data_IF_049829357659
#
_entry.id   IF_049829357659
#
_cell.length_a   1.000
_cell.length_b   1.000
_cell.length_c   1.000
_cell.angle_alpha   90.00
_cell.angle_beta   90.00
_cell.angle_gamma   90.00
#
_symmetry.space_group_name_H-M   'P 1'
#
loop_
_entity.id
_entity.type
_entity.pdbx_description
1 polymer ?
#
# COMPACT_ATOMS: atom_id res chain seq x y z
N UNK A 1 49.26 8.67 -11.44
CA UNK A 1 48.54 9.89 -10.85
C UNK A 1 46.93 9.31 -10.55
N UNK A 2 46.80 8.91 -12.08
CA UNK A 2 45.03 8.45 -11.62
C UNK A 2 44.82 7.68 -10.54
N UNK A 3 45.52 6.41 -10.59
CA UNK A 3 45.12 5.42 -9.29
C UNK A 3 44.93 6.27 -7.82
N UNK A 4 46.02 7.05 -7.97
CA UNK A 4 46.33 7.49 -6.51
C UNK A 4 45.00 8.54 -6.22
N UNK A 5 45.22 9.72 -7.05
CA UNK A 5 44.47 10.96 -6.80
C UNK A 5 43.34 10.86 -7.20
N UNK A 6 42.79 10.16 -8.56
CA UNK A 6 41.21 9.62 -8.63
C UNK A 6 40.40 8.82 -7.84
N UNK A 7 41.00 8.03 -8.05
CA UNK A 7 40.77 6.46 -7.83
C UNK A 7 40.77 6.15 -6.19
N UNK A 8 41.63 7.81 -5.46
CA UNK A 8 41.82 7.10 -4.24
C UNK A 8 42.49 5.82 -3.69
N UNK A 9 43.27 5.26 -4.56
CA UNK A 9 43.66 4.34 -4.14
C UNK A 9 45.13 3.80 -2.55
N UNK A 10 44.96 5.58 -1.91
CA UNK A 10 45.42 5.60 -0.66
C UNK A 10 44.79 5.38 0.55
N UNK A 11 43.14 5.58 0.05
CA UNK A 11 42.01 5.42 1.03
C UNK A 11 41.59 4.35 1.02
N UNK A 12 41.46 3.68 2.64
CA UNK A 12 40.53 2.33 2.78
C UNK A 12 39.30 2.78 2.39
N UNK A 13 38.75 1.27 2.08
CA UNK A 13 37.63 1.21 2.19
C UNK A 13 36.69 0.67 3.23
N UNK A 14 35.34 0.61 3.73
CA UNK A 14 34.29 0.35 4.61
C UNK A 14 33.16 -0.17 3.80
N UNK A 15 32.83 -1.59 3.91
CA UNK A 15 31.36 -2.01 3.84
C UNK A 15 30.36 -0.76 4.58
N UNK A 16 29.28 -0.27 3.86
CA UNK A 16 28.27 0.42 4.84
C UNK A 16 27.41 -0.23 5.19
N UNK A 17 26.78 -0.12 6.48
CA UNK A 17 25.60 -0.77 7.22
C UNK A 17 24.62 -0.07 7.17
N UNK A 18 23.52 0.21 6.47
CA UNK A 18 22.50 1.16 6.55
C UNK A 18 20.69 0.03 7.24
N UNK A 19 20.94 0.69 8.27
CA UNK A 19 19.17 0.78 8.91
C UNK A 19 18.15 1.72 8.65
N UNK A 20 16.90 1.79 7.79
CA UNK A 20 16.22 2.76 7.67
C UNK A 20 14.88 2.32 8.50
N UNK A 21 14.03 2.95 9.31
CA UNK A 21 12.75 3.16 10.03
C UNK A 21 12.14 4.16 9.54
N UNK A 22 10.74 3.93 9.21
CA UNK A 22 9.68 4.67 9.21
C UNK A 22 8.26 4.66 10.34
N UNK A 23 8.20 5.93 10.59
CA UNK A 23 6.98 6.10 11.11
C UNK A 23 6.00 6.89 10.55
N UNK A 24 4.67 6.26 10.22
CA UNK A 24 3.89 7.28 10.07
C UNK A 24 3.12 7.83 10.45
N UNK A 25 2.19 9.39 10.50
CA UNK A 25 1.16 9.55 11.44
C UNK A 25 0.35 10.23 10.58
N UNK A 26 -0.96 9.72 10.90
CA UNK A 26 -1.95 10.61 10.05
C UNK A 26 -3.64 10.01 10.90
N UNK A 27 -4.37 10.24 10.79
CA UNK A 27 -5.97 10.07 11.12
C UNK A 27 -6.58 10.28 9.61
N UNK A 28 -7.92 9.70 9.27
CA UNK A 28 -8.70 9.80 8.22
C UNK A 28 -9.62 9.40 8.60
N UNK A 29 -10.67 9.92 8.64
CA UNK A 29 -12.36 10.01 8.61
C UNK A 29 -13.30 9.29 7.21
N UNK A 30 -13.49 8.34 7.25
CA UNK A 30 -14.43 8.03 5.84
C UNK A 30 -16.18 7.75 6.53
N UNK A 31 -17.37 8.39 5.74
CA UNK A 31 -18.20 8.48 5.74
C UNK A 31 -18.84 7.36 4.60
N UNK A 32 -19.32 6.09 4.79
CA UNK A 32 -19.68 4.92 3.50
C UNK A 32 -20.85 4.76 4.28
N UNK A 33 -22.43 4.62 2.70
CA UNK A 33 -23.63 4.59 3.32
C UNK A 33 -23.36 3.16 4.37
N UNK A 34 -22.62 2.10 3.93
CA UNK A 34 -22.74 0.80 4.19
C UNK A 34 -21.89 0.22 5.79
N UNK A 35 -21.22 1.36 6.32
CA UNK A 35 -20.55 1.22 7.32
C UNK A 35 -20.46 2.37 8.38
N UNK A 36 -20.91 3.57 7.64
CA UNK A 36 -21.25 4.80 8.60
C UNK A 36 -20.00 5.34 8.77
N UNK A 37 -19.51 6.12 10.10
CA UNK A 37 -18.46 7.05 10.03
C UNK A 37 -17.60 5.98 10.77
N UNK A 38 -16.55 6.03 9.86
CA UNK A 38 -15.24 5.03 10.53
C UNK A 38 -14.04 6.38 10.48
N UNK A 39 -13.11 5.65 11.48
CA UNK A 39 -11.60 6.54 11.85
C UNK A 39 -10.62 5.74 11.09
N UNK A 40 -9.65 5.73 10.42
CA UNK A 40 -8.59 4.96 10.16
C UNK A 40 -7.59 5.69 10.67
N UNK A 41 -6.56 4.92 11.57
CA UNK A 41 -5.48 5.21 12.08
C UNK A 41 -4.37 4.38 11.49
N UNK A 42 -3.02 4.65 11.62
CA UNK A 42 -1.77 3.68 11.13
C UNK A 42 -1.82 2.21 10.76
N UNK A 43 -2.58 1.22 11.87
CA UNK A 43 -2.56 -0.01 12.04
C UNK A 43 -3.50 -0.47 10.99
N UNK A 44 -4.34 0.43 10.60
CA UNK A 44 -5.29 0.10 9.29
C UNK A 44 -4.49 0.23 7.98
N UNK A 45 -4.12 1.11 7.64
CA UNK A 45 -4.12 1.67 6.26
C UNK A 45 -2.16 1.34 5.94
N UNK A 46 -1.59 0.86 6.76
CA UNK A 46 0.02 0.78 6.81
C UNK A 46 0.16 -0.75 7.04
N UNK A 47 1.37 -1.19 5.65
CA UNK A 47 1.30 -2.73 5.54
C UNK A 47 2.55 -2.67 5.06
N UNK A 48 3.61 -3.56 5.46
CA UNK A 48 3.20 -4.75 7.09
C UNK A 48 3.68 -3.39 7.98
N UNK A 49 3.14 -3.41 9.03
CA UNK A 49 2.79 -2.65 10.52
C UNK A 49 4.43 -2.38 10.98
N UNK A 50 5.43 -3.57 11.06
CA UNK A 50 6.75 -3.20 11.21
C UNK A 50 7.38 -4.05 10.09
N UNK A 51 8.86 -4.69 9.88
CA UNK A 51 9.53 -5.57 9.51
C UNK A 51 10.51 -4.87 8.27
N UNK A 52 10.04 -4.57 7.26
CA UNK A 52 10.62 -5.20 5.89
C UNK A 52 11.33 -3.48 5.41
N UNK A 53 12.04 -3.06 4.90
CA UNK A 53 12.58 -2.09 3.76
C UNK A 53 11.40 -1.25 3.47
N UNK A 54 10.11 -1.68 2.99
CA UNK A 54 9.25 -1.00 2.17
C UNK A 54 7.96 -1.16 3.29
N UNK A 55 7.27 -0.01 2.52
CA UNK A 55 5.56 0.22 3.75
C UNK A 55 5.05 0.23 2.49
N UNK A 56 3.69 0.38 2.27
CA UNK A 56 2.76 0.21 1.40
C UNK A 56 1.29 1.46 2.53
N UNK A 57 0.93 1.81 1.88
CA UNK A 57 -0.23 2.84 2.25
C UNK A 57 -1.43 2.87 1.70
N UNK A 58 -2.51 2.09 2.64
CA UNK A 58 -3.57 1.83 1.74
C UNK A 58 -4.42 3.73 1.41
N UNK A 59 -4.89 3.57 0.22
CA UNK A 59 -5.34 5.08 -0.17
C UNK A 59 -6.51 4.77 -0.32
N UNK A 60 -7.30 3.76 -1.49
CA UNK A 60 -8.53 3.64 -1.71
C UNK A 60 -8.60 1.82 -1.32
N UNK A 61 -9.96 1.50 -1.07
CA UNK A 61 -10.21 0.48 -0.76
C UNK A 61 -11.90 -0.26 -1.44
N UNK A 62 -12.33 -1.41 -1.40
CA UNK A 62 -13.67 -1.94 -1.60
C UNK A 62 -14.11 -2.74 -0.25
N UNK A 63 -15.12 -2.68 0.34
CA UNK A 63 -15.35 -3.61 1.65
C UNK A 63 -16.61 -4.10 1.13
N UNK A 64 -16.43 -5.21 1.52
CA UNK A 64 -17.49 -6.38 1.12
C UNK A 64 -18.03 -6.32 2.22
N UNK A 65 -19.15 -6.41 3.72
CA UNK A 65 -19.22 -6.22 5.00
C UNK A 65 -19.84 -7.87 5.08
N UNK A 66 -19.81 -8.30 5.87
CA UNK A 66 -20.36 -9.52 6.64
C UNK A 66 -19.97 -10.93 5.38
N UNK A 67 -18.95 -10.93 4.77
CA UNK A 67 -18.52 -11.86 4.25
C UNK A 67 -18.49 -13.64 5.26
N UNK A 68 -19.18 -14.34 4.41
CA UNK A 68 -19.41 -15.83 5.62
C UNK A 68 -18.55 -16.81 4.50
N UNK A 69 -18.52 -17.80 4.97
CA UNK A 69 -18.25 -18.93 3.87
C UNK A 69 -19.85 -19.67 3.77
N UNK A 70 -20.28 -19.89 2.34
CA UNK A 70 -21.79 -20.49 1.85
C UNK A 70 -21.51 -20.36 0.41
N UNK A 71 -22.42 -20.89 0.29
CA UNK A 71 -23.11 -20.27 -1.04
C UNK A 71 -23.77 -19.37 -2.01
N UNK A 72 -22.67 -18.68 -3.13
CA UNK A 72 -23.07 -17.67 -3.37
C UNK A 72 -23.21 -17.72 -4.99
N UNK A 73 -23.91 -16.85 -5.85
CA UNK A 73 -23.81 -16.64 -7.33
C UNK A 73 -22.03 -16.19 -7.53
N UNK A 74 -21.20 -16.11 -8.46
CA UNK A 74 -20.29 -15.93 -8.71
C UNK A 74 -20.20 -14.78 -9.26
N UNK A 75 -19.44 -13.73 -9.20
CA UNK A 75 -18.99 -12.68 -10.12
C UNK A 75 -19.66 -12.63 -11.78
N UNK A 76 -19.30 -12.08 -12.64
CA UNK A 76 -19.97 -11.98 -13.81
C UNK A 76 -18.26 -11.96 -14.68
N UNK A 77 -17.52 -11.43 -14.19
CA UNK A 77 -16.29 -11.66 -14.80
C UNK A 77 -15.64 -12.78 -14.50
N UNK A 78 -16.49 -13.88 -13.59
CA UNK A 78 -15.81 -15.40 -13.75
C UNK A 78 -16.77 -16.42 -14.53
N UNK A 79 -17.74 -15.57 -15.34
CA UNK A 79 -18.24 -16.57 -16.52
C UNK A 79 -19.44 -16.31 -16.21
N UNK A 80 -20.87 -16.22 -17.48
CA UNK A 80 -22.24 -16.36 -17.26
C UNK A 80 -22.07 -17.59 -17.47
N UNK A 81 -23.48 -18.09 -17.32
CA UNK A 81 -24.01 -19.22 -17.47
C UNK A 81 -25.13 -19.23 -17.96
N UNK A 82 -26.12 -20.29 -19.06
CA UNK A 82 -27.20 -20.62 -19.21
C UNK A 82 -28.21 -21.76 -18.11
N UNK A 83 -27.38 -22.95 -18.12
CA UNK A 83 -28.13 -23.85 -17.54
C UNK A 83 -26.55 -24.33 -16.80
N UNK A 84 -27.12 -25.33 -16.27
CA UNK A 84 -26.03 -26.04 -15.17
C UNK A 84 -24.86 -26.75 -15.77
N UNK A 85 -25.52 -27.28 -17.05
CA UNK A 85 -23.98 -27.65 -18.09
C UNK A 85 -22.88 -26.87 -18.20
N UNK A 86 -22.80 -25.75 -17.87
CA UNK A 86 -21.79 -24.33 -18.07
C UNK A 86 -21.06 -24.20 -17.07
N UNK A 87 -21.35 -24.89 -15.65
CA UNK A 87 -20.64 -24.90 -14.84
C UNK A 87 -19.97 -26.09 -14.49
N UNK A 88 -19.15 -26.27 -14.19
CA UNK A 88 -18.59 -27.80 -14.32
C UNK A 88 -18.21 -27.70 -12.53
N UNK A 89 -18.13 -28.76 -12.06
CA UNK A 89 -17.99 -28.80 -10.27
C UNK A 89 -16.79 -29.16 -9.88
N UNK A 90 -16.42 -28.37 -8.91
CA UNK A 90 -15.08 -29.27 -8.32
C UNK A 90 -14.15 -28.44 -9.32
N UNK A 91 -14.42 -27.35 -10.11
CA UNK A 91 -12.79 -26.37 -11.07
C UNK A 91 -13.04 -24.88 -10.20
N UNK A 92 -11.67 -24.94 -9.68
CA UNK A 92 -11.37 -23.67 -9.24
C UNK A 92 -10.84 -23.13 -10.11
N UNK A 93 -11.31 -22.04 -11.61
CA UNK A 93 -10.62 -21.57 -12.83
C UNK A 93 -9.33 -20.37 -11.68
N UNK A 94 -8.57 -19.95 -12.34
CA UNK A 94 -7.37 -19.14 -11.84
C UNK A 94 -7.92 -17.49 -11.48
N UNK A 95 -9.39 -17.45 -12.22
CA UNK A 95 -10.31 -15.98 -11.85
C UNK A 95 -11.00 -16.55 -10.87
N UNK A 96 -11.61 -17.74 -10.59
CA UNK A 96 -12.54 -17.57 -9.68
C UNK A 96 -12.73 -17.71 -7.96
N UNK A 97 -13.63 -16.99 -7.96
CA UNK A 97 -13.47 -16.64 -6.39
C UNK A 97 -14.11 -17.54 -5.65
N UNK A 98 -14.10 -18.97 -5.68
CA UNK A 98 -14.67 -19.63 -5.12
C UNK A 98 -15.13 -21.30 -6.08
N UNK A 99 -15.29 -22.67 -5.43
CA UNK A 99 -15.19 -23.61 -5.68
C UNK A 99 -16.63 -23.48 -6.53
N UNK A 100 -16.56 -24.05 -7.91
CA UNK A 100 -18.34 -24.14 -8.71
C UNK A 100 -18.90 -25.46 -8.19
N UNK A 101 -20.31 -25.23 -7.76
CA UNK A 101 -20.70 -26.31 -7.18
C UNK A 101 -21.81 -27.88 -8.09
N UNK A 102 -21.72 -27.01 -9.46
CA UNK A 102 -22.17 -27.56 -10.55
C UNK A 102 -23.84 -26.77 -11.12
N UNK A 103 -24.07 -25.69 -10.09
CA UNK A 103 -25.81 -25.29 -10.72
C UNK A 103 -25.42 -23.51 -11.06
N UNK A 104 -26.00 -23.43 -12.25
CA UNK A 104 -26.20 -22.08 -12.70
C UNK A 104 -27.68 -21.37 -11.72
N UNK A 105 -26.97 -20.16 -10.87
CA UNK A 105 -27.36 -19.48 -10.82
C UNK A 105 -27.87 -17.69 -10.65
N UNK A 106 -28.97 -17.27 -10.50
CA UNK A 106 -28.87 -15.93 -10.69
C UNK A 106 -28.52 -14.98 -10.11
N UNK A 107 -27.10 -14.33 -10.42
CA UNK A 107 -26.44 -12.89 -9.65
C UNK A 107 -27.57 -12.17 -10.05
N UNK A 108 -27.89 -11.07 -10.83
CA UNK A 108 -29.11 -10.33 -10.51
C UNK A 108 -30.17 -10.90 -11.43
N UNK A 109 -31.33 -10.03 -11.72
CA UNK A 109 -32.32 -10.32 -13.15
C UNK A 109 -32.32 -10.78 -14.16
N UNK A 110 -31.10 -10.03 -14.41
CA UNK A 110 -30.26 -10.17 -15.65
C UNK A 110 -29.47 -11.15 -16.26
N UNK A 111 -28.81 -11.68 -15.58
CA UNK A 111 -27.51 -12.44 -15.14
C UNK A 111 -27.44 -13.36 -14.62
N UNK A 112 -27.20 -14.97 -15.15
CA UNK A 112 -27.09 -16.13 -14.34
C UNK A 112 -25.29 -16.27 -14.69
N UNK A 113 -24.97 -16.55 -12.98
CA UNK A 113 -23.56 -17.24 -13.11
C UNK A 113 -23.56 -18.41 -12.42
N UNK A 114 -22.39 -19.14 -12.27
CA UNK A 114 -22.24 -20.57 -11.50
C UNK A 114 -22.46 -20.10 -10.20
N UNK A 115 -22.96 -21.05 -9.14
CA UNK A 115 -22.97 -21.08 -7.90
C UNK A 115 -21.57 -21.31 -7.60
N UNK A 116 -20.78 -20.96 -6.31
CA UNK A 116 -19.54 -21.11 -5.94
C UNK A 116 -19.55 -21.47 -4.35
N UNK A 117 -18.85 -22.20 -3.67
CA UNK A 117 -18.85 -22.08 -2.67
C UNK A 117 -17.50 -21.67 -2.16
N UNK A 118 -17.87 -20.80 -1.21
CA UNK A 118 -16.45 -19.87 -0.74
C UNK A 118 -17.00 -18.77 0.19
N UNK A 119 -16.32 -17.47 0.34
CA UNK A 119 -16.58 -16.23 0.73
C UNK A 119 -18.17 -15.29 -0.02
N UNK A 120 -18.85 -15.58 0.55
CA UNK A 120 -20.14 -15.07 0.78
C UNK A 120 -20.36 -14.01 1.29
N UNK A 121 -21.51 -12.69 0.93
CA UNK A 121 -21.21 -12.40 -0.44
C UNK A 121 -19.74 -12.12 -1.66
N UNK A 122 -19.94 -12.32 -2.69
CA UNK A 122 -18.37 -12.09 -3.70
C UNK A 122 -18.46 -10.15 -3.40
N UNK A 123 -17.06 -10.41 -3.11
CA UNK A 123 -16.10 -8.90 -3.68
C UNK A 123 -17.17 -8.48 -5.01
N UNK A 124 -17.40 -7.27 -5.33
CA UNK A 124 -17.69 -6.70 -6.02
C UNK A 124 -17.15 -5.85 -6.60
N UNK A 125 -16.10 -5.53 -7.76
CA UNK A 125 -14.61 -4.69 -8.36
C UNK A 125 -15.30 -3.84 -9.25
N UNK A 126 -16.15 -3.94 -9.90
CA UNK A 126 -16.80 -3.36 -10.75
C UNK A 126 -16.69 -1.97 -11.02
N UNK A 127 -16.85 -0.97 -9.53
CA UNK A 127 -16.72 0.41 -9.45
C UNK A 127 -15.89 0.60 -8.40
N UNK A 128 -14.52 0.55 -8.70
CA UNK A 128 -13.51 1.13 -7.70
C UNK A 128 -14.17 2.86 -7.32
N UNK A 129 -14.11 3.07 -6.33
CA UNK A 129 -14.83 4.65 -5.62
C UNK A 129 -13.75 5.67 -6.20
N UNK A 130 -13.91 6.61 -6.49
CA UNK A 130 -13.75 7.74 -7.22
C UNK A 130 -14.65 8.98 -6.62
N UNK A 131 -13.96 9.98 -6.43
CA UNK A 131 -12.73 10.53 -5.83
C UNK A 131 -12.24 9.05 -4.80
N UNK A 132 -10.77 8.86 -4.64
CA UNK A 132 -10.21 7.81 -3.73
C UNK A 132 -10.73 8.30 -2.13
N UNK A 133 -11.02 6.96 -1.59
CA UNK A 133 -11.76 7.07 -0.19
C UNK A 133 -10.95 8.05 1.12
N UNK A 134 -9.36 7.81 1.14
CA UNK A 134 -8.42 8.35 2.03
C UNK A 134 -7.44 9.17 1.20
N UNK A 135 -8.25 10.16 0.85
CA UNK A 135 -7.72 11.11 0.12
C UNK A 135 -6.68 12.42 1.21
N UNK A 136 -6.89 11.83 2.28
CA UNK A 136 -6.83 12.50 3.71
C UNK A 136 -4.84 12.38 3.51
N UNK A 137 -5.10 11.03 3.22
CA UNK A 137 -3.38 10.59 2.98
C UNK A 137 -2.36 11.05 2.69
N UNK A 138 -2.98 12.50 1.52
CA UNK A 138 -1.94 12.95 1.13
C UNK A 138 -1.23 14.19 2.39
N UNK A 139 -2.16 14.28 3.48
CA UNK A 139 -2.15 15.49 4.36
C UNK A 139 -0.86 14.52 5.60
N UNK A 140 -0.43 12.88 5.75
CA UNK A 140 -0.27 12.35 6.57
C UNK A 140 1.48 12.58 6.33
N UNK A 141 2.28 12.39 7.33
CA UNK A 141 3.70 12.59 7.84
C UNK A 141 4.21 11.46 7.82
N UNK A 142 5.40 11.05 7.08
CA UNK A 142 6.28 10.20 7.19
C UNK A 142 7.80 10.53 8.07
N UNK A 143 8.11 10.25 9.23
CA UNK A 143 9.13 10.48 10.09
C UNK A 143 10.44 9.61 9.23
N UNK A 144 11.19 9.89 8.84
CA UNK A 144 11.93 8.76 7.94
C UNK A 144 13.72 8.97 8.72
N UNK A 145 14.10 7.86 9.97
CA UNK A 145 15.15 7.41 10.42
C UNK A 145 15.81 6.90 9.99
N UNK A 146 17.11 7.44 9.11
CA UNK A 146 17.96 7.01 8.49
C UNK A 146 19.55 6.37 9.47
N UNK A 147 19.74 5.32 9.99
CA UNK A 147 21.24 5.12 10.62
C UNK A 147 22.28 4.31 9.49
N UNK A 148 23.45 4.81 9.72
CA UNK A 148 24.73 4.46 8.91
C UNK A 148 26.23 4.17 10.14
N UNK A 149 26.22 2.98 9.79
CA UNK A 149 27.47 2.50 10.29
C UNK A 149 28.86 1.83 9.46
N UNK A 150 29.87 2.52 9.78
CA UNK A 150 31.21 1.91 9.39
C UNK A 150 31.81 0.97 10.41
N UNK A 151 31.58 -0.28 10.36
CA UNK A 151 31.87 -0.98 11.11
C UNK A 151 33.31 -1.19 11.17
N UNK A 152 34.62 -1.07 9.66
CA UNK A 152 35.61 -0.68 10.25
C UNK A 152 36.06 0.10 10.88
N UNK A 153 35.26 1.20 10.47
CA UNK A 153 35.92 2.63 10.87
C UNK A 153 35.31 2.90 12.25
N UNK A 154 34.60 2.28 12.59
CA UNK A 154 33.58 2.41 14.15
C UNK A 154 32.91 3.85 14.17
N UNK A 155 32.60 4.37 12.80
CA UNK A 155 31.80 5.40 12.81
C UNK A 155 30.13 4.79 12.18
N UNK A 156 29.64 5.78 13.78
CA UNK A 156 28.29 5.76 13.20
C UNK A 156 27.51 7.20 12.69
N UNK A 157 26.64 7.11 11.12
CA UNK A 157 26.06 8.28 11.70
C UNK A 157 24.52 8.31 11.19
N UNK A 158 23.61 9.29 11.46
CA UNK A 158 22.19 9.19 11.18
C UNK A 158 22.18 10.44 10.58
N UNK A 159 20.63 10.65 10.53
CA UNK A 159 20.07 11.80 9.10
C UNK A 159 20.05 12.61 10.52
N UNK A 160 19.72 12.35 11.86
CA UNK A 160 19.39 13.29 12.76
C UNK A 160 20.68 14.17 13.41
N UNK A 161 21.20 15.08 12.63
CA UNK A 161 22.15 15.84 12.64
C UNK A 161 22.28 16.70 14.42
N UNK A 162 23.37 17.42 14.85
CA UNK A 162 22.89 17.59 16.21
C UNK A 162 22.49 19.28 16.28
N UNK A 163 22.12 19.70 14.67
CA UNK A 163 21.60 21.03 14.49
C UNK A 163 19.82 20.57 14.71
N UNK A 164 19.14 19.32 14.54
CA UNK A 164 17.83 18.17 14.97
C UNK A 164 17.60 18.45 16.47
N UNK A 165 17.34 19.65 16.96
CA UNK A 165 16.69 19.14 18.42
C UNK A 165 15.16 19.04 18.27
N UNK A 166 14.24 18.45 19.50
CA UNK A 166 13.56 18.12 19.88
C UNK A 166 12.53 19.08 19.62
N UNK A 167 13.02 20.88 19.98
CA UNK A 167 11.76 21.72 19.21
C UNK A 167 11.42 21.80 18.08
N UNK A 168 12.63 21.53 17.07
CA UNK A 168 12.04 21.73 15.57
C UNK A 168 11.29 20.75 14.95
N UNK A 169 11.82 19.31 15.34
CA UNK A 169 11.20 17.97 15.13
C UNK A 169 9.67 17.84 15.24
N UNK A 170 9.30 18.78 16.24
CA UNK A 170 8.22 18.82 16.60
C UNK A 170 7.23 19.77 15.45
N UNK A 171 7.58 20.72 14.73
CA UNK A 171 6.95 21.36 13.78
C UNK A 171 7.63 21.63 12.33
N UNK A 172 8.90 20.87 12.32
CA UNK A 172 9.42 20.86 10.79
C UNK A 172 8.69 20.14 9.97
N UNK A 173 8.69 20.47 9.18
CA UNK A 173 8.23 19.43 8.24
C UNK A 173 9.05 19.69 6.71
N UNK A 174 9.70 18.70 6.09
CA UNK A 174 10.29 19.06 4.99
C UNK A 174 10.62 19.67 4.21
N UNK A 175 11.64 20.12 3.16
CA UNK A 175 11.23 21.50 2.04
C UNK A 175 12.78 21.32 1.09
N UNK A 176 13.01 21.25 0.42
CA UNK A 176 14.62 21.03 -0.26
C UNK A 176 15.48 22.34 -0.07
N UNK A 177 14.33 23.53 0.20
CA UNK A 177 14.89 25.04 0.69
C UNK A 177 14.98 25.43 1.79
N UNK A 178 13.86 25.43 2.33
CA UNK A 178 13.35 25.98 3.99
C UNK A 178 13.76 25.09 5.02
N UNK A 179 14.33 23.61 4.80
CA UNK A 179 13.84 22.61 5.69
C UNK A 179 14.28 21.26 5.30
N UNK A 180 15.93 21.51 5.20
CA UNK A 180 16.60 20.48 4.57
C UNK A 180 16.51 19.50 5.30
N UNK A 181 16.95 19.91 6.38
CA UNK A 181 17.34 18.82 7.46
C UNK A 181 16.19 18.17 8.18
N UNK A 182 14.86 18.31 7.99
CA UNK A 182 13.83 18.07 8.72
C UNK A 182 13.66 16.31 8.05
N UNK A 183 13.44 15.39 8.89
CA UNK A 183 13.28 14.01 8.58
C UNK A 183 11.67 14.09 8.43
N UNK A 184 10.96 14.70 8.58
CA UNK A 184 9.28 14.57 8.61
C UNK A 184 8.91 15.01 7.09
N UNK A 185 7.94 14.22 6.41
CA UNK A 185 7.92 14.74 4.95
C UNK A 185 6.70 14.12 4.83
N UNK A 186 5.72 15.24 4.30
CA UNK A 186 4.57 15.35 4.24
C UNK A 186 4.29 13.94 2.66
N UNK A 187 2.98 13.41 2.52
CA UNK A 187 2.96 12.44 1.55
C UNK A 187 2.74 12.92 0.49
N UNK A 188 2.08 13.55 0.12
CA UNK A 188 1.93 15.13 -1.01
C UNK A 188 3.02 15.37 -1.41
N UNK A 189 3.77 15.88 -0.75
CA UNK A 189 4.74 16.34 -0.70
C UNK A 189 6.15 15.53 -1.89
N UNK A 190 6.29 14.24 -1.11
CA UNK A 190 6.94 13.00 -1.80
C UNK A 190 6.30 12.81 -2.90
N UNK A 191 4.96 12.57 -3.29
CA UNK A 191 4.41 12.24 -4.61
C UNK A 191 4.49 13.22 -5.79
N UNK A 192 4.53 14.57 -4.94
CA UNK A 192 4.61 15.67 -6.01
C UNK A 192 6.08 15.74 -6.21
N UNK A 193 6.72 15.93 -5.78
CA UNK A 193 8.74 15.41 -6.06
C UNK A 193 8.81 14.33 -6.84
N UNK A 194 7.88 13.07 -7.29
CA UNK A 194 8.00 12.11 -8.00
C UNK A 194 7.70 12.87 -9.55
N UNK A 195 6.76 13.88 -9.74
CA UNK A 195 6.16 14.31 -10.81
C UNK A 195 4.73 13.69 -11.35
N UNK A 196 4.49 12.96 -9.98
CA UNK A 196 3.34 12.54 -9.94
C UNK A 196 1.99 13.36 -9.36
N UNK A 197 0.98 13.27 -9.42
CA UNK A 197 -0.19 13.86 -8.89
C UNK A 197 -1.10 12.53 -7.65
N UNK A 198 -0.98 12.98 -6.33
CA UNK A 198 -1.91 12.18 -5.31
C UNK A 198 -3.13 11.39 -5.84
N UNK A 199 -4.07 12.07 -6.28
CA UNK A 199 -5.36 12.03 -6.41
C UNK A 199 -5.39 10.95 -7.49
N UNK A 200 -4.84 11.44 -8.78
CA UNK A 200 -4.38 10.20 -9.63
C UNK A 200 -3.73 8.74 -9.34
N UNK A 201 -3.04 9.07 -8.36
CA UNK A 201 -2.26 7.85 -7.96
C UNK A 201 -3.14 6.97 -6.85
N UNK A 202 -3.99 7.73 -5.85
CA UNK A 202 -4.47 7.06 -4.88
C UNK A 202 -5.43 6.10 -5.17
N UNK A 203 -6.29 6.36 -6.35
CA UNK A 203 -7.42 6.02 -7.54
C UNK A 203 -6.97 4.21 -7.79
N UNK A 204 -5.69 3.97 -7.76
CA UNK A 204 -5.15 2.91 -8.78
C UNK A 204 -3.74 2.14 -8.41
N UNK A 205 -3.24 2.88 -7.55
CA UNK A 205 -1.70 2.00 -7.37
C UNK A 205 -1.64 2.27 -5.99
N UNK A 206 -0.70 0.90 -5.77
CA UNK A 206 -0.17 1.26 -3.99
C UNK A 206 1.40 1.63 -3.83
N UNK A 207 1.47 2.88 -3.17
CA UNK A 207 2.57 2.99 -3.22
C UNK A 207 3.63 2.30 -2.36
N UNK A 208 4.69 1.44 -2.97
CA UNK A 208 6.32 0.99 -1.95
C UNK A 208 7.38 1.69 -2.10
N UNK A 209 7.60 2.44 -1.10
CA UNK A 209 9.02 3.03 -0.91
C UNK A 209 9.96 1.80 -0.80
N UNK A 210 10.81 1.76 -2.07
CA UNK A 210 12.19 0.67 -1.25
C UNK A 210 13.23 1.20 -0.99
N UNK A 211 15.13 0.59 -0.46
CA UNK A 211 15.86 1.21 -0.47
C UNK A 211 16.80 1.64 -1.89
N UNK A 212 16.36 1.70 -3.15
CA UNK A 212 16.63 2.50 -3.89
C UNK A 212 15.77 3.66 -4.71
N UNK A 213 14.72 4.11 -3.78
CA UNK A 213 13.80 5.24 -4.16
C UNK A 213 12.21 4.89 -3.88
N UNK A 214 11.45 5.56 -4.55
CA UNK A 214 9.77 4.73 -4.22
C UNK A 214 9.25 3.96 -5.52
N UNK A 215 9.25 3.07 -5.53
CA UNK A 215 8.66 2.18 -6.12
C UNK A 215 6.60 2.54 -6.48
N UNK A 216 6.59 2.41 -7.59
CA UNK A 216 4.57 2.81 -7.78
C UNK A 216 4.64 1.00 -8.39
N UNK A 217 3.68 0.01 -7.62
CA UNK A 217 2.94 -0.77 -8.75
C UNK A 217 1.48 -0.80 -8.68
N UNK A 218 1.10 -1.24 -10.07
CA UNK A 218 -0.47 -0.77 -9.77
C UNK A 218 -1.04 -1.79 -9.70
N UNK A 219 -2.04 -1.32 -9.39
CA UNK A 219 -3.48 -2.39 -8.92
C UNK A 219 -3.13 -3.59 -9.43
N UNK A 220 -2.97 -5.16 -9.49
CA UNK A 220 -2.67 -5.90 -10.14
C UNK A 220 -2.70 -7.04 -8.90
N UNK A 221 -1.98 -7.20 -7.71
CA UNK A 221 -1.89 -8.24 -7.28
C UNK A 221 -3.04 -8.16 -6.17
N UNK A 222 -4.45 -9.25 -6.51
CA UNK A 222 -5.00 -9.70 -5.67
C UNK A 222 -4.44 -10.10 -4.25
N UNK A 223 -4.22 -9.46 -3.67
CA UNK A 223 -3.71 -9.84 -2.13
C UNK A 223 -5.23 -9.33 -1.55
N UNK A 224 -5.86 -10.91 -1.03
CA UNK A 224 -6.99 -10.83 -0.21
C UNK A 224 -6.58 -10.48 1.39
N UNK A 225 -7.21 -9.46 1.15
CA UNK A 225 -7.32 -8.60 2.79
C UNK A 225 -8.11 -8.75 3.62
N UNK A 226 -8.22 -10.00 4.29
CA UNK A 226 -8.79 -10.12 5.13
C UNK A 226 -8.12 -9.76 6.38
N UNK A 227 -8.95 -8.34 7.33
CA UNK A 227 -8.60 -7.96 8.36
C UNK A 227 -9.26 -8.65 9.54
N UNK A 228 -8.26 -9.60 10.34
CA UNK A 228 -8.79 -10.09 11.76
C UNK A 228 -9.23 -9.50 13.00
#
# INVERSE_FOLDING_TARGET
MWVFVYEKGYQTSSGLISSVSVKLKGLAVTQLPDLGPQVWDVADYVFPAQGDNSFVIMTNFIVTPHQAQGYCAEHPEGGTCTDDSGCPPGKAERKAQGIRTGKCVAFNDTVQTCEIFGWCPVEVDDNVPRPALLQEAENFTLFIKNSISFPRFKVNRRNLVEEVDAAYMRTCLYHKILHPLCPVFKLGYVVQESGQNFSTLAEKVWCQANEEGWVLEPAGQRRLFNPR
#
